data_IF_877424580353
#
_entry.id   IF_877424580353
#
_cell.length_a   1.000
_cell.length_b   1.000
_cell.length_c   1.000
_cell.angle_alpha   90.00
_cell.angle_beta   90.00
_cell.angle_gamma   90.00
#
_symmetry.space_group_name_H-M   'P 1'
#
loop_
_entity.id
_entity.type
_entity.pdbx_description
1 polymer ?
#
# COMPACT_ATOMS: atom_id res chain seq x y z
N UNK A 1 -0.60 27.54 -45.90
CA UNK A 1 -0.02 25.88 -45.32
C UNK A 1 0.67 26.64 -44.11
N UNK A 2 1.47 27.48 -43.54
CA UNK A 2 2.62 27.61 -42.31
C UNK A 2 0.81 27.86 -40.96
N UNK A 3 -0.06 28.77 -41.29
CA UNK A 3 -1.58 28.77 -40.79
C UNK A 3 -2.14 27.28 -39.66
N UNK A 4 -2.27 26.78 -40.82
CA UNK A 4 -2.86 25.33 -40.84
C UNK A 4 -1.87 24.58 -39.77
N UNK A 5 -0.44 24.35 -40.35
CA UNK A 5 0.21 23.21 -39.28
C UNK A 5 0.02 24.13 -37.72
N UNK A 6 -0.10 25.48 -37.48
CA UNK A 6 0.43 25.89 -36.42
C UNK A 6 -1.23 25.75 -35.70
N UNK A 7 -2.45 25.75 -35.95
CA UNK A 7 -3.53 25.40 -35.63
C UNK A 7 -3.56 24.00 -35.53
N UNK A 8 -3.06 23.30 -36.28
CA UNK A 8 -2.88 21.01 -36.25
C UNK A 8 -1.92 21.36 -35.30
N UNK A 9 -1.13 21.91 -34.82
CA UNK A 9 0.09 21.55 -33.69
C UNK A 9 -0.68 22.26 -31.75
N UNK A 10 -1.71 23.33 -32.58
CA UNK A 10 -2.65 23.87 -31.69
C UNK A 10 -3.77 22.43 -30.79
N UNK A 11 -4.03 22.11 -31.85
CA UNK A 11 -5.07 21.26 -31.77
C UNK A 11 -4.92 20.05 -30.71
N UNK A 12 -3.45 19.80 -31.53
CA UNK A 12 -3.08 18.12 -31.05
C UNK A 12 -2.35 18.97 -29.61
N UNK A 13 -1.55 19.68 -29.57
CA UNK A 13 -1.41 20.12 -27.69
C UNK A 13 -2.49 20.67 -27.02
N UNK A 14 -3.92 20.86 -27.42
CA UNK A 14 -5.02 20.69 -26.42
C UNK A 14 -5.36 19.11 -26.40
N UNK A 15 -5.42 18.50 -27.28
CA UNK A 15 -6.45 16.95 -27.22
C UNK A 15 -5.09 16.10 -26.54
N UNK A 16 -3.71 16.31 -26.57
CA UNK A 16 -3.57 15.27 -26.18
C UNK A 16 -2.30 16.48 -24.77
N UNK A 17 -2.54 17.37 -24.45
CA UNK A 17 -2.04 17.96 -23.63
C UNK A 17 -2.94 17.39 -22.54
N UNK A 18 -1.75 16.47 -21.78
CA UNK A 18 -2.20 15.56 -20.88
C UNK A 18 -3.05 16.50 -19.48
N UNK A 19 -4.45 16.12 -19.48
CA UNK A 19 -5.19 16.87 -18.60
C UNK A 19 -4.71 15.86 -17.33
N UNK A 20 -4.34 16.45 -16.60
CA UNK A 20 -3.48 15.19 -15.37
C UNK A 20 -4.54 15.01 -14.48
N UNK A 21 -4.90 13.49 -14.59
CA UNK A 21 -5.94 12.81 -13.68
C UNK A 21 -5.30 12.90 -12.36
N UNK A 22 -6.47 13.92 -11.34
CA UNK A 22 -6.42 14.05 -10.40
C UNK A 22 -7.50 13.33 -9.37
N UNK A 23 -6.50 12.26 -8.69
CA UNK A 23 -7.78 11.40 -8.11
C UNK A 23 -7.60 11.61 -6.05
N UNK A 24 -8.83 12.11 -5.62
CA UNK A 24 -8.94 11.40 -4.23
C UNK A 24 -9.01 10.02 -3.89
N UNK A 25 -8.42 8.93 -3.27
CA UNK A 25 -8.38 7.60 -3.24
C UNK A 25 -8.76 7.99 -1.49
N UNK A 26 -9.07 6.87 -1.00
CA UNK A 26 -9.18 6.19 0.28
C UNK A 26 -8.31 6.59 1.30
N UNK A 27 -7.67 6.54 2.27
CA UNK A 27 -6.79 6.35 3.66
C UNK A 27 -5.76 7.57 2.72
N UNK A 28 -6.72 8.80 2.74
CA UNK A 28 -5.95 10.30 2.90
C UNK A 28 -4.97 10.22 1.38
N UNK A 29 -5.08 9.39 0.64
CA UNK A 29 -3.63 9.94 -0.57
C UNK A 29 -4.68 10.02 -1.79
N UNK A 30 -3.70 11.50 -2.33
CA UNK A 30 -3.91 11.88 -3.61
C UNK A 30 -3.30 11.76 -4.69
N UNK A 31 -4.07 11.37 -5.50
CA UNK A 31 -2.97 10.65 -6.63
C UNK A 31 -2.50 11.61 -8.14
N UNK A 32 -1.89 11.95 -8.92
CA UNK A 32 -1.72 12.65 -10.00
C UNK A 32 -1.06 11.75 -11.19
N UNK A 33 -1.68 11.74 -11.91
CA UNK A 33 -1.42 10.47 -13.18
C UNK A 33 -2.16 9.34 -13.10
N UNK A 34 -2.01 8.58 -14.17
CA UNK A 34 -2.48 7.23 -14.53
C UNK A 34 -1.69 6.36 -14.29
N UNK A 35 -0.09 6.80 -14.15
CA UNK A 35 1.12 5.71 -14.15
C UNK A 35 1.66 4.95 -15.39
N UNK A 36 0.91 5.54 -16.50
CA UNK A 36 1.11 4.98 -18.03
C UNK A 36 1.77 6.28 -18.30
N UNK A 37 1.08 7.30 -18.27
CA UNK A 37 1.60 8.20 -18.85
C UNK A 37 2.84 9.36 -18.09
N UNK A 38 3.74 9.89 -18.87
CA UNK A 38 4.67 10.89 -18.19
C UNK A 38 4.28 12.25 -18.44
N UNK A 39 3.82 12.30 -16.93
CA UNK A 39 3.56 13.72 -16.11
C UNK A 39 4.42 14.93 -16.37
N UNK A 40 5.66 14.90 -16.76
CA UNK A 40 6.65 16.01 -16.51
C UNK A 40 7.62 16.03 -15.72
N UNK A 41 8.58 16.34 -15.80
CA UNK A 41 9.57 17.41 -15.02
C UNK A 41 8.77 18.70 -14.02
N UNK A 42 7.66 18.13 -13.16
CA UNK A 42 7.47 19.65 -12.44
C UNK A 42 7.15 19.46 -10.83
N UNK A 43 7.05 20.38 -10.48
CA UNK A 43 6.94 20.24 -9.20
C UNK A 43 5.15 20.72 -8.44
N UNK A 44 5.30 19.54 -7.69
CA UNK A 44 3.54 19.88 -7.60
C UNK A 44 3.18 19.83 -5.51
N UNK A 45 2.50 20.84 -6.07
CA UNK A 45 2.07 21.45 -4.45
C UNK A 45 0.74 21.19 -4.63
N UNK A 46 0.33 20.46 -3.01
CA UNK A 46 -1.02 20.28 -2.69
C UNK A 46 -0.74 21.05 -1.24
N UNK A 47 -2.05 21.86 -0.82
CA UNK A 47 -2.71 22.81 -0.51
C UNK A 47 -3.94 22.87 0.25
N UNK A 48 -4.40 22.42 1.95
CA UNK A 48 -5.63 22.83 1.70
C UNK A 48 -5.95 23.20 3.28
N UNK A 49 -7.09 24.08 3.71
CA UNK A 49 -7.58 24.53 5.26
C UNK A 49 -7.87 23.36 5.83
N UNK A 50 -8.03 24.01 7.21
CA UNK A 50 -9.10 22.78 8.00
C UNK A 50 -9.51 23.98 8.47
N UNK A 51 -10.80 24.22 8.85
CA UNK A 51 -12.04 25.73 9.26
C UNK A 51 -11.30 26.33 10.32
N UNK A 52 -10.63 25.22 11.48
CA UNK A 52 -10.69 25.01 12.68
C UNK A 52 -9.06 25.18 13.36
N UNK A 53 -8.21 25.80 11.90
CA UNK A 53 -6.79 25.66 12.10
C UNK A 53 -6.02 26.86 11.05
N UNK A 54 -5.83 27.63 11.94
CA UNK A 54 -5.15 29.46 11.41
C UNK A 54 -4.22 28.75 10.41
N UNK A 55 -3.74 27.57 10.44
CA UNK A 55 -2.51 27.42 9.23
C UNK A 55 -3.13 26.49 8.53
N UNK A 56 -2.43 26.82 6.85
CA UNK A 56 -2.48 26.02 6.05
C UNK A 56 -1.32 24.96 5.17
N UNK A 57 -2.26 24.03 5.27
CA UNK A 57 -1.12 22.55 5.04
C UNK A 57 -0.43 22.99 3.74
N UNK A 58 0.56 23.20 3.72
CA UNK A 58 1.67 22.57 2.13
C UNK A 58 2.21 21.77 2.43
N UNK A 59 1.99 20.91 1.25
CA UNK A 59 2.82 19.75 0.51
C UNK A 59 2.91 19.68 0.01
N UNK A 60 4.84 19.48 -0.72
CA UNK A 60 5.36 19.71 -1.76
C UNK A 60 5.89 17.34 -2.19
N UNK A 61 5.54 17.22 -3.32
CA UNK A 61 5.99 16.03 -4.24
C UNK A 61 7.62 16.04 -4.23
N UNK A 62 8.18 15.12 -4.82
CA UNK A 62 9.35 15.04 -4.78
C UNK A 62 9.78 15.13 -6.36
N UNK A 63 10.70 16.27 -6.85
CA UNK A 63 10.61 16.10 -8.81
C UNK A 63 10.67 15.00 -9.19
N UNK A 64 10.45 14.69 -10.55
CA UNK A 64 10.90 13.81 -11.66
C UNK A 64 9.73 12.46 -11.22
N UNK A 65 8.69 12.25 -10.95
CA UNK A 65 7.90 10.93 -10.69
C UNK A 65 6.99 10.90 -12.40
N UNK A 66 6.84 9.84 -12.44
CA UNK A 66 5.82 9.14 -13.79
C UNK A 66 4.68 9.67 -13.20
N UNK A 67 4.47 9.94 -11.83
CA UNK A 67 2.93 9.60 -10.83
C UNK A 67 3.53 9.85 -9.42
N UNK A 68 3.01 11.30 -8.90
CA UNK A 68 2.78 11.80 -8.03
C UNK A 68 1.30 10.99 -6.81
N UNK A 69 2.30 11.21 -5.66
CA UNK A 69 1.25 10.31 -4.04
C UNK A 69 1.35 11.81 -3.15
N UNK A 70 0.75 11.82 -2.59
CA UNK A 70 0.38 12.85 -1.74
C UNK A 70 -0.27 11.79 -0.54
N UNK A 71 0.74 11.06 0.62
CA UNK A 71 0.01 10.25 1.77
C UNK A 71 -0.04 10.99 2.42
N UNK A 72 -1.13 11.52 3.07
CA UNK A 72 -1.53 12.59 4.39
C UNK A 72 -1.68 11.84 5.33
N UNK A 73 -2.09 10.45 5.13
CA UNK A 73 -2.17 9.57 6.47
C UNK A 73 -0.76 9.68 7.20
N UNK A 74 -0.06 9.42 6.30
CA UNK A 74 1.62 9.54 6.83
C UNK A 74 2.18 10.72 7.20
N UNK A 75 1.83 12.11 6.67
CA UNK A 75 2.30 13.35 6.83
C UNK A 75 1.25 14.00 7.85
N UNK A 76 0.58 13.65 7.91
CA UNK A 76 -0.84 14.51 9.23
C UNK A 76 -1.00 13.43 10.62
N UNK A 77 -1.20 14.30 11.62
CA UNK A 77 -1.39 13.73 12.55
C UNK A 77 -3.21 13.34 12.82
N UNK A 78 -3.43 12.20 14.27
CA UNK A 78 -5.06 11.70 14.23
C UNK A 78 -6.02 12.93 13.69
N UNK A 79 -5.33 13.77 14.96
CA UNK A 79 -6.63 14.91 14.93
C UNK A 79 -7.04 15.68 13.47
N UNK A 80 -6.14 16.11 12.83
CA UNK A 80 -6.34 16.74 11.25
C UNK A 80 -6.94 15.72 10.24
N UNK A 81 -6.18 14.18 10.48
CA UNK A 81 -6.93 13.27 9.43
C UNK A 81 -8.60 13.22 9.99
N UNK A 82 -8.92 12.69 11.38
CA UNK A 82 -10.23 12.73 11.60
C UNK A 82 -10.93 13.88 11.36
N UNK A 83 -11.17 15.12 11.03
CA UNK A 83 -11.49 16.35 10.59
C UNK A 83 -11.59 16.32 9.26
N UNK A 84 -10.20 15.71 8.30
CA UNK A 84 -10.58 15.48 6.91
C UNK A 84 -11.70 14.33 6.82
N UNK A 85 -11.78 13.22 7.71
CA UNK A 85 -12.46 12.29 7.67
C UNK A 85 -14.07 12.52 7.87
N UNK A 86 -14.30 13.59 8.82
CA UNK A 86 -15.79 14.31 8.70
C UNK A 86 -16.49 15.62 8.14
N UNK A 87 -15.09 16.31 7.29
CA UNK A 87 -15.82 17.35 6.86
C UNK A 87 -15.46 17.36 5.33
N UNK A 88 -15.88 18.37 4.13
CA UNK A 88 -15.63 18.12 3.16
C UNK A 88 -14.25 19.45 3.08
N UNK A 89 -13.39 19.09 2.72
CA UNK A 89 -11.97 19.95 2.63
C UNK A 89 -11.89 20.45 1.28
N UNK A 90 -11.53 21.65 0.99
CA UNK A 90 -11.29 22.31 -0.08
C UNK A 90 -9.30 21.98 -0.34
N UNK A 91 -9.36 20.92 -1.32
CA UNK A 91 -8.00 20.85 -2.10
C UNK A 91 -7.34 21.71 -3.47
N UNK A 92 -6.44 22.17 -2.89
CA UNK A 92 -5.92 22.85 -4.38
C UNK A 92 -4.36 22.33 -4.41
N UNK A 93 -4.34 22.01 -5.77
CA UNK A 93 -2.87 21.37 -5.98
C UNK A 93 -2.35 22.20 -7.51
N UNK A 94 -1.12 22.75 -7.46
CA UNK A 94 -0.48 23.33 -8.04
C UNK A 94 0.50 22.69 -9.09
N UNK A 95 0.80 22.85 -10.01
CA UNK A 95 1.94 22.89 -11.65
C UNK A 95 2.42 23.47 -11.23
N UNK A 96 4.29 23.46 -11.29
CA UNK A 96 4.52 24.66 -11.31
C UNK A 96 4.18 26.23 -10.76
N UNK A 97 3.17 26.07 -9.58
CA UNK A 97 2.48 27.48 -9.19
C UNK A 97 1.20 27.12 -9.82
N UNK A 98 1.16 27.16 -11.11
CA UNK A 98 0.05 27.04 -11.43
C UNK A 98 -1.02 26.25 -10.80
N UNK A 99 -2.47 26.58 -10.65
CA UNK A 99 -3.38 26.00 -9.96
C UNK A 99 -3.87 25.21 -11.17
N UNK A 100 -3.70 23.61 -11.15
CA UNK A 100 -4.84 22.82 -11.69
C UNK A 100 -5.91 21.87 -11.44
N UNK A 101 -6.34 21.71 -9.99
CA UNK A 101 -6.93 21.11 -9.15
C UNK A 101 -7.01 22.31 -8.16
N UNK A 102 -8.95 22.37 -8.10
CA UNK A 102 -9.42 23.33 -6.73
C UNK A 102 -10.60 22.70 -6.24
N UNK A 103 -10.73 21.43 -5.88
CA UNK A 103 -12.43 20.87 -5.43
C UNK A 103 -12.43 20.80 -3.96
N UNK A 104 -13.84 20.92 -3.95
CA UNK A 104 -13.99 20.21 -2.61
C UNK A 104 -13.84 18.89 -2.44
N UNK A 105 -13.85 18.39 -1.44
CA UNK A 105 -13.65 16.63 -1.43
C UNK A 105 -13.80 16.12 -0.11
N UNK A 106 -14.36 15.08 0.37
CA UNK A 106 -14.42 14.34 1.59
C UNK A 106 -13.25 13.11 1.61
N UNK A 107 -12.22 13.34 2.38
CA UNK A 107 -11.00 11.85 2.40
C UNK A 107 -12.42 10.90 2.85
N UNK A 108 -12.32 9.83 2.87
CA UNK A 108 -12.23 8.65 3.46
C UNK A 108 -11.26 7.88 3.76
N UNK A 109 -10.61 8.09 5.34
CA UNK A 109 -9.76 7.61 6.05
C UNK A 109 -10.18 6.34 6.22
N UNK A 110 -11.62 5.84 6.47
CA UNK A 110 -12.08 4.57 6.57
C UNK A 110 -11.84 2.99 5.70
N UNK A 111 -11.07 2.59 5.87
CA UNK A 111 -11.09 1.34 4.78
C UNK A 111 -12.40 0.59 4.05
N UNK A 112 -12.38 1.22 2.92
CA UNK A 112 -13.19 -0.08 1.93
C UNK A 112 -12.44 -0.91 2.08
N UNK A 113 -11.35 -1.23 2.50
CA UNK A 113 -10.62 -2.84 2.29
C UNK A 113 -11.64 -3.53 3.46
N UNK A 114 -12.25 -4.59 3.53
CA UNK A 114 -13.13 -5.61 4.18
C UNK A 114 -11.71 -5.98 5.60
N UNK A 115 -10.78 -5.76 5.54
CA UNK A 115 -10.27 -6.78 6.08
C UNK A 115 -8.82 -5.41 7.42
N UNK A 116 -9.15 -5.69 8.19
CA UNK A 116 -7.90 -4.94 9.11
C UNK A 116 -7.57 -5.95 10.02
N UNK A 117 -6.14 -5.91 10.36
CA UNK A 117 -5.80 -6.88 11.14
C UNK A 117 -4.87 -5.92 12.53
N UNK A 118 -5.31 -6.61 13.18
CA UNK A 118 -4.65 -6.10 14.92
C UNK A 118 -3.70 -7.35 15.38
N UNK A 119 -3.08 -6.81 16.39
CA UNK A 119 -2.61 -7.69 17.66
C UNK A 119 -3.07 -8.61 18.48
N UNK A 120 -2.81 -9.70 18.41
CA UNK A 120 -3.93 -10.56 19.69
C UNK A 120 -2.95 -12.19 19.45
N UNK A 121 -2.60 -12.62 20.83
CA UNK A 121 -2.65 -13.70 21.62
C UNK A 121 -3.01 -14.52 20.86
N UNK A 122 -2.00 -15.72 20.44
CA UNK A 122 -2.36 -17.05 19.26
C UNK A 122 -3.52 -17.91 20.17
N UNK A 123 -4.33 -18.73 19.61
CA UNK A 123 -5.21 -19.53 20.76
C UNK A 123 -4.31 -20.97 21.13
N UNK A 124 -5.04 -21.04 22.15
CA UNK A 124 -4.15 -22.22 22.91
C UNK A 124 -4.19 -22.99 22.68
N UNK A 125 -5.68 -24.24 21.61
CA UNK A 125 -5.61 -25.18 20.96
C UNK A 125 -5.17 -25.59 20.05
N UNK A 126 -4.06 -25.07 19.19
CA UNK A 126 -3.30 -25.22 18.21
C UNK A 126 -2.48 -25.71 18.40
N UNK A 127 -1.53 -26.97 17.95
CA UNK A 127 -0.68 -28.01 17.56
C UNK A 127 0.18 -26.90 16.72
N UNK A 128 0.98 -26.04 17.40
CA UNK A 128 1.56 -24.96 16.53
C UNK A 128 3.32 -25.33 16.75
N UNK A 129 4.09 -25.84 16.21
CA UNK A 129 5.42 -25.80 16.32
C UNK A 129 6.30 -24.56 16.20
N UNK A 130 7.28 -24.58 17.28
CA UNK A 130 7.95 -23.66 18.04
C UNK A 130 7.86 -22.18 19.04
N UNK A 131 8.80 -21.65 19.41
CA UNK A 131 7.74 -20.42 20.02
C UNK A 131 7.16 -19.50 18.97
N UNK A 132 6.16 -19.26 19.63
CA UNK A 132 5.28 -17.37 18.87
C UNK A 132 6.38 -16.52 19.11
N UNK A 133 6.75 -15.60 18.16
CA UNK A 133 7.14 -14.88 18.20
C UNK A 133 5.96 -13.79 17.86
N UNK A 134 5.53 -13.55 17.35
CA UNK A 134 3.74 -12.66 17.57
C UNK A 134 2.59 -13.39 16.86
N UNK A 135 1.72 -12.76 16.84
CA UNK A 135 0.35 -13.03 16.62
C UNK A 135 -0.81 -11.74 16.40
N UNK A 136 -1.40 -11.92 15.24
CA UNK A 136 -2.23 -11.06 14.58
C UNK A 136 -3.64 -11.89 14.00
N UNK A 137 -4.96 -11.27 14.77
CA UNK A 137 -6.62 -11.33 14.28
C UNK A 137 -6.55 -10.14 12.91
N UNK A 138 -7.20 -10.86 12.41
CA UNK A 138 -8.20 -10.26 11.27
C UNK A 138 -9.58 -11.19 11.54
N UNK A 139 -10.04 -9.70 11.47
CA UNK A 139 -11.80 -10.31 11.57
C UNK A 139 -12.67 -9.84 10.09
N UNK A 140 -12.84 -10.91 9.45
CA UNK A 140 -13.68 -10.83 8.31
C UNK A 140 -14.82 -11.49 8.37
N UNK A 141 -15.59 -10.34 7.82
CA UNK A 141 -17.61 -10.46 8.06
C UNK A 141 -18.20 -12.07 8.35
N UNK A 142 -17.68 -13.16 7.78
CA UNK A 142 -18.24 -14.36 8.34
C UNK A 142 -17.11 -15.36 8.92
N UNK A 143 -15.49 -15.09 9.27
CA UNK A 143 -14.52 -15.44 9.03
C UNK A 143 -13.25 -14.96 9.89
N UNK A 144 -12.77 -16.31 11.41
CA UNK A 144 -12.13 -15.42 11.95
C UNK A 144 -10.52 -15.63 11.59
N UNK A 145 -9.76 -15.30 11.29
CA UNK A 145 -8.26 -15.45 11.11
C UNK A 145 -7.47 -14.82 11.80
N UNK A 146 -6.08 -15.67 12.27
CA UNK A 146 -4.92 -15.34 12.36
C UNK A 146 -4.12 -15.76 11.90
N UNK A 147 -3.39 -14.81 11.71
CA UNK A 147 -1.28 -14.96 11.59
C UNK A 147 -0.53 -14.76 12.01
N UNK A 148 0.40 -15.99 12.43
CA UNK A 148 1.14 -16.24 13.66
C UNK A 148 2.78 -16.63 13.06
N UNK A 149 3.50 -15.85 13.31
CA UNK A 149 4.68 -16.30 13.37
C UNK A 149 5.60 -17.00 14.75
N UNK A 150 6.09 -17.77 14.00
CA UNK A 150 6.98 -19.18 15.38
C UNK A 150 8.07 -19.55 14.51
N UNK A 151 9.12 -19.65 15.83
CA UNK A 151 10.42 -19.62 15.33
C UNK A 151 10.58 -21.51 16.09
N UNK A 152 11.36 -22.50 15.40
CA UNK A 152 11.93 -23.81 15.73
C UNK A 152 13.41 -23.37 15.95
N UNK A 153 13.80 -23.89 17.20
CA UNK A 153 15.31 -23.99 17.63
C UNK A 153 16.58 -22.54 16.71
N UNK A 154 15.53 -21.42 16.96
CA UNK A 154 16.21 -20.35 16.33
C UNK A 154 16.73 -20.53 14.97
N UNK A 155 16.31 -21.33 14.29
CA UNK A 155 17.00 -22.25 12.75
C UNK A 155 15.94 -21.76 11.74
N UNK A 156 14.56 -21.95 12.29
CA UNK A 156 13.47 -21.76 11.25
C UNK A 156 12.15 -21.30 11.49
N UNK A 157 12.01 -20.16 10.96
CA UNK A 157 10.82 -19.07 10.68
C UNK A 157 9.44 -19.46 10.16
N UNK A 158 8.60 -19.75 11.15
CA UNK A 158 7.41 -20.06 10.44
C UNK A 158 6.31 -18.58 10.37
N UNK A 159 5.64 -18.91 9.09
CA UNK A 159 4.42 -18.22 8.92
C UNK A 159 3.11 -19.10 9.05
N UNK A 160 2.23 -18.81 9.90
CA UNK A 160 1.25 -20.03 9.59
C UNK A 160 -0.20 -19.04 9.53
N UNK A 161 -1.00 -19.12 8.97
CA UNK A 161 -2.90 -19.07 8.78
C UNK A 161 -3.29 -20.19 9.37
N UNK A 162 -4.10 -19.08 9.94
CA UNK A 162 -5.02 -20.09 10.94
C UNK A 162 -6.50 -19.96 10.77
N UNK A 163 -7.75 -19.95 10.76
CA UNK A 163 -8.95 -19.77 10.26
C UNK A 163 -9.85 -20.57 11.37
N UNK A 164 -10.56 -19.92 11.84
CA UNK A 164 -11.70 -20.61 12.77
C UNK A 164 -11.11 -21.73 13.73
N UNK A 165 -9.65 -21.60 14.25
CA UNK A 165 -8.69 -22.82 14.88
C UNK A 165 -8.29 -23.59 14.08
N UNK A 166 -8.50 -23.76 12.83
CA UNK A 166 -7.73 -24.90 11.73
C UNK A 166 -6.36 -24.01 11.38
N UNK A 167 -5.66 -24.94 11.02
CA UNK A 167 -3.91 -23.97 10.54
C UNK A 167 -4.47 -24.66 8.58
N UNK A 168 -4.55 -23.34 7.88
CA UNK A 168 -5.10 -23.32 6.52
C UNK A 168 -3.56 -23.43 5.86
N UNK A 169 -2.39 -22.43 6.05
CA UNK A 169 -1.41 -22.37 5.46
C UNK A 169 0.11 -22.44 6.29
N UNK A 170 0.87 -23.09 6.03
CA UNK A 170 2.40 -22.77 6.67
C UNK A 170 3.08 -22.28 5.36
N UNK A 171 4.20 -21.16 5.62
CA UNK A 171 5.53 -21.37 5.00
C UNK A 171 6.04 -20.67 6.01
N UNK A 172 7.76 -21.76 5.69
CA UNK A 172 9.10 -21.55 6.11
C UNK A 172 10.00 -20.84 5.67
N UNK A 173 10.96 -20.71 6.53
CA UNK A 173 12.26 -19.77 5.33
C UNK A 173 13.17 -20.28 6.88
N UNK A 174 14.52 -20.38 6.13
CA UNK A 174 16.05 -20.48 7.72
C UNK A 174 16.15 -19.19 7.62
N UNK A 175 16.68 -19.40 9.03
CA UNK A 175 17.22 -17.95 9.65
C UNK A 175 18.63 -18.11 10.17
N UNK A 176 19.40 -18.56 8.80
CA UNK A 176 20.64 -18.51 8.82
C UNK A 176 21.89 -17.75 9.38
N UNK A 177 21.37 -16.24 9.54
CA UNK A 177 21.93 -14.85 10.41
C UNK A 177 21.23 -14.14 11.16
N UNK A 178 21.75 -13.51 12.29
CA UNK A 178 20.90 -12.59 13.21
C UNK A 178 20.41 -11.13 12.65
N UNK A 179 19.69 -11.52 11.95
CA UNK A 179 18.38 -10.69 11.48
C UNK A 179 17.02 -10.38 11.75
N UNK A 180 16.55 -9.80 12.55
CA UNK A 180 14.69 -10.04 12.91
C UNK A 180 14.06 -8.95 12.70
N UNK A 181 14.18 -8.85 11.14
CA UNK A 181 13.33 -7.89 10.41
C UNK A 181 12.57 -9.22 9.35
N UNK A 182 11.64 -9.37 10.29
CA UNK A 182 10.17 -10.36 9.88
C UNK A 182 9.09 -9.36 8.87
N UNK A 183 9.69 -7.99 8.75
CA UNK A 183 8.61 -7.19 7.79
C UNK A 183 7.66 -6.83 8.47
N UNK A 184 6.85 -5.75 7.46
CA UNK A 184 5.90 -5.21 7.29
C UNK A 184 4.69 -6.66 7.23
N UNK A 185 3.65 -6.50 7.97
CA UNK A 185 2.34 -7.73 7.24
C UNK A 185 1.48 -7.05 6.99
N UNK A 186 0.52 -7.09 5.26
CA UNK A 186 0.12 -6.40 4.53
C UNK A 186 -1.37 -7.52 4.20
N UNK A 187 -2.08 -6.94 4.32
CA UNK A 187 -3.53 -8.04 4.00
C UNK A 187 -3.68 -7.40 2.68
N UNK A 188 -4.23 -8.28 1.50
CA UNK A 188 -3.99 -8.31 0.52
C UNK A 188 -5.61 -9.49 0.03
N UNK A 189 -5.95 -9.55 -1.23
CA UNK A 189 -6.87 -10.40 -1.47
C UNK A 189 -6.93 -10.16 -3.54
N UNK A 190 -5.34 -10.44 -3.80
CA UNK A 190 -5.25 -10.21 -4.88
C UNK A 190 -5.61 -11.72 -6.03
N UNK A 191 -5.49 -12.64 -5.17
CA UNK A 191 -5.90 -13.98 -5.85
C UNK A 191 -7.35 -14.19 -5.95
N UNK A 192 -8.04 -14.24 -4.38
CA UNK A 192 -9.25 -14.79 -3.91
C UNK A 192 -9.86 -13.15 -3.13
N UNK A 193 -10.52 -12.44 -4.02
CA UNK A 193 -11.16 -11.76 -4.02
C UNK A 193 -12.08 -11.37 -2.17
N UNK A 194 -12.21 -12.48 -2.69
CA UNK A 194 -13.38 -12.99 -0.85
C UNK A 194 -12.27 -13.47 0.24
N UNK A 195 -11.13 -13.86 0.28
CA UNK A 195 -10.27 -14.33 1.18
C UNK A 195 -8.84 -13.72 1.29
N UNK A 196 -8.68 -13.34 2.66
CA UNK A 196 -7.97 -12.62 2.91
C UNK A 196 -6.02 -13.69 2.40
N UNK A 197 -5.31 -12.68 2.12
CA UNK A 197 -4.16 -13.42 2.08
C UNK A 197 -2.88 -12.35 2.56
N UNK A 198 -1.91 -12.92 3.33
CA UNK A 198 -1.12 -12.18 4.21
C UNK A 198 0.54 -11.74 3.10
N UNK A 199 0.76 -10.52 3.17
CA UNK A 199 1.78 -10.52 2.35
C UNK A 199 2.97 -9.84 3.07
N UNK A 200 4.09 -10.85 3.35
CA UNK A 200 5.14 -9.86 4.36
C UNK A 200 6.31 -10.38 3.34
N UNK A 201 7.55 -9.29 3.90
CA UNK A 201 8.74 -8.97 3.70
C UNK A 201 9.87 -10.32 3.77
N UNK A 202 10.39 -11.06 3.82
CA UNK A 202 12.30 -11.53 4.00
C UNK A 202 12.62 -11.18 3.74
N UNK A 203 13.88 -10.58 4.30
CA UNK A 203 15.02 -10.88 3.73
C UNK A 203 16.33 -11.14 4.69
N UNK A 204 17.45 -11.79 4.02
CA UNK A 204 18.60 -12.11 4.38
C UNK A 204 19.61 -11.31 3.43
N UNK A 205 21.28 -12.02 3.81
CA UNK A 205 22.52 -11.25 2.90
C UNK A 205 22.03 -11.59 1.39
N UNK A 206 21.55 -12.99 1.35
CA UNK A 206 21.63 -12.95 -0.39
C UNK A 206 20.39 -13.05 -0.91
N UNK A 207 19.58 -12.81 -0.33
CA UNK A 207 17.60 -12.70 -0.65
C UNK A 207 17.29 -11.26 -0.23
N UNK A 208 16.42 -11.13 -1.11
CA UNK A 208 15.18 -10.47 -0.42
C UNK A 208 13.63 -11.01 -1.14
N UNK A 209 12.65 -11.63 -0.30
CA UNK A 209 11.34 -11.82 -0.59
C UNK A 209 10.82 -11.34 -0.28
N UNK A 210 9.42 -11.39 -1.49
CA UNK A 210 7.92 -10.61 -1.10
C UNK A 210 6.95 -12.39 -0.88
N UNK A 211 6.79 -12.66 0.31
CA UNK A 211 5.68 -13.48 0.00
C UNK A 211 4.53 -13.21 0.54
N UNK A 212 3.39 -13.34 -0.57
CA UNK A 212 1.79 -13.51 -0.12
C UNK A 212 1.35 -15.02 0.36
N UNK A 213 0.71 -15.21 1.06
CA UNK A 213 0.37 -16.57 1.34
C UNK A 213 -1.39 -16.24 1.84
N UNK A 214 -2.06 -17.18 1.12
CA UNK A 214 -3.37 -17.22 1.24
C UNK A 214 -3.99 -18.74 2.21
N UNK A 215 -4.89 -18.83 2.30
CA UNK A 215 -5.34 -20.44 2.58
C UNK A 215 -5.06 -21.87 1.93
N UNK A 216 -4.89 -21.55 0.37
CA UNK A 216 -4.72 -22.68 -0.13
C UNK A 216 -3.59 -22.12 -1.14
N UNK A 217 -2.73 -20.96 -1.40
CA UNK A 217 -2.56 -20.22 -1.97
C UNK A 217 -0.89 -19.92 -1.81
N UNK A 218 -0.09 -19.89 -2.66
CA UNK A 218 1.71 -19.21 -2.06
C UNK A 218 2.14 -18.62 -3.01
N UNK A 219 2.97 -17.57 -3.15
CA UNK A 219 3.49 -16.54 -4.27
C UNK A 219 4.53 -15.93 -3.47
N UNK A 220 5.60 -16.18 -4.13
CA UNK A 220 6.86 -15.96 -3.99
C UNK A 220 7.05 -14.93 -5.13
N UNK A 221 7.63 -13.96 -4.61
CA UNK A 221 8.81 -13.27 -5.55
C UNK A 221 10.26 -12.98 -4.99
N UNK A 222 11.21 -12.96 -5.35
CA UNK A 222 12.24 -12.91 -4.99
C UNK A 222 13.21 -12.38 -6.15
N UNK A 223 14.06 -11.54 -5.21
CA UNK A 223 14.93 -10.69 -5.59
C UNK A 223 16.74 -11.27 -5.24
N UNK A 224 17.35 -12.05 -6.01
CA UNK A 224 18.63 -12.04 -5.37
C UNK A 224 19.63 -11.57 -6.47
N UNK A 225 20.89 -11.46 -6.58
CA UNK A 225 21.92 -10.67 -7.16
C UNK A 225 21.61 -10.06 -8.68
N UNK A 226 20.75 -9.37 -7.65
CA UNK A 226 20.10 -8.20 -9.18
C UNK A 226 19.36 -8.79 -9.93
N UNK A 227 19.18 -10.15 -10.23
CA UNK A 227 17.93 -10.63 -10.72
C UNK A 227 16.28 -11.12 -10.13
N UNK A 228 14.96 -10.27 -10.68
CA UNK A 228 14.02 -10.64 -10.21
C UNK A 228 13.95 -12.11 -10.83
N UNK A 229 13.01 -13.03 -9.72
CA UNK A 229 12.06 -14.21 -10.23
C UNK A 229 11.07 -14.02 -9.26
N UNK A 230 10.03 -14.06 -10.38
CA UNK A 230 8.63 -13.96 -10.03
C UNK A 230 8.06 -15.39 -10.39
N UNK A 231 6.75 -15.99 -9.83
CA UNK A 231 5.99 -17.23 -9.62
C UNK A 231 5.28 -16.85 -11.34
N UNK A 232 6.01 -18.45 -11.40
CA UNK A 232 5.24 -18.64 -13.61
C UNK A 232 3.63 -18.15 -13.37
N UNK A 233 2.88 -18.13 -12.76
CA UNK A 233 1.36 -17.24 -12.83
C UNK A 233 1.79 -16.26 -13.38
N UNK A 234 2.51 -15.33 -12.66
CA UNK A 234 2.70 -13.99 -12.86
C UNK A 234 2.70 -13.50 -14.46
N UNK A 235 3.31 -14.37 -15.53
CA UNK A 235 3.31 -14.36 -16.54
C UNK A 235 1.65 -14.09 -17.40
N UNK A 236 0.18 -14.71 -16.83
CA UNK A 236 -0.39 -14.82 -17.18
C UNK A 236 -1.07 -13.15 -16.69
N UNK A 237 -0.55 -12.21 -16.02
CA UNK A 237 -1.01 -10.72 -15.58
C UNK A 237 0.27 -9.77 -16.45
N UNK A 238 -0.46 -9.09 -17.69
CA UNK A 238 0.12 -8.09 -18.25
C UNK A 238 0.73 -7.24 -17.51
N UNK A 239 -0.07 -6.70 -16.63
CA UNK A 239 0.69 -5.47 -16.18
C UNK A 239 0.54 -5.84 -14.60
N UNK A 240 0.70 -6.77 -13.95
CA UNK A 240 1.31 -6.73 -12.17
C UNK A 240 2.16 -5.52 -12.04
N UNK A 241 1.62 -4.24 -11.96
CA UNK A 241 2.65 -3.67 -10.83
C UNK A 241 2.46 -3.59 -9.47
N UNK A 242 3.48 -4.35 -8.54
CA UNK A 242 3.69 -4.66 -6.98
C UNK A 242 4.11 -2.72 -6.36
N UNK A 243 2.88 -2.82 -6.32
CA UNK A 243 2.90 -1.24 -5.61
C UNK A 243 2.28 -1.24 -3.91
N UNK A 244 3.39 -2.40 -3.60
CA UNK A 244 3.43 -2.66 -2.28
C UNK A 244 3.26 -1.69 -1.39
N UNK A 245 2.52 -0.71 -1.06
CA UNK A 245 2.27 0.57 -0.21
C UNK A 245 0.87 0.46 0.58
N UNK A 246 0.34 -0.04 1.32
CA UNK A 246 -0.89 0.16 2.29
C UNK A 246 -0.25 0.41 3.52
N UNK A 247 0.24 1.57 4.01
CA UNK A 247 0.62 2.26 4.81
C UNK A 247 -0.81 2.48 6.49
N UNK A 248 -0.73 1.22 6.68
CA UNK A 248 -1.58 1.15 8.28
C UNK A 248 -0.69 1.21 8.97
N UNK A 249 -0.23 2.57 9.86
CA UNK A 249 0.15 2.31 11.26
C UNK A 249 -0.15 3.76 11.97
N UNK A 250 -1.81 3.36 12.26
CA UNK A 250 -2.20 4.43 13.73
C UNK A 250 -2.42 3.89 14.43
N UNK A 251 -1.34 3.41 15.58
CA UNK A 251 -1.13 3.19 16.81
C UNK A 251 0.26 2.99 17.21
N UNK A 252 0.98 4.19 17.38
CA UNK A 252 1.81 4.53 18.17
C UNK A 252 1.76 4.08 19.56
N UNK A 253 2.28 3.09 20.07
CA UNK A 253 2.64 2.26 21.62
C UNK A 253 1.35 3.31 22.64
N UNK A 254 0.58 2.00 22.71
CA UNK A 254 0.50 1.39 24.42
C UNK A 254 1.75 0.35 24.09
#
# INVERSE_FOLDING_TARGET
>A
MKKILILLLFIINNTYGNYEKIEIKNFGIISIGNGENYIGKHQWNLSFYIEDSLFKFYIKSNSNDRYIFFNLSKLLNIKYLNYLNQFETNYVIKKDEKIVFNDKSKINLNPKNIFTIFRKKAPTNLALKGKIIDSYALDNLEDYYYFIRTIIDNKLLCWVIVKNNQIMNVHTETNNNKYHNLGRITITNFINKINPEFTFTFKNEDEKKIISLGEKSKYISSFSKNNLKTPSFSKFYDHLEYRGFIFYSYKKNG
#
